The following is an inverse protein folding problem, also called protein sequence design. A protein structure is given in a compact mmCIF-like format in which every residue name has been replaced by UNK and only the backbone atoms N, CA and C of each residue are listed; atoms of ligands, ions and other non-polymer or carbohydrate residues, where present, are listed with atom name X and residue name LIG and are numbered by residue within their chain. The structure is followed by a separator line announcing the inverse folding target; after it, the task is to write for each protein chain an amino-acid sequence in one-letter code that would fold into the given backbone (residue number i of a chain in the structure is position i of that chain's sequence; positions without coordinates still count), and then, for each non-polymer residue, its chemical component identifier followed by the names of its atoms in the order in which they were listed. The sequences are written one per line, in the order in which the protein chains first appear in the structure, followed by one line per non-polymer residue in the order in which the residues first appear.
data_IF_841563460321
#
_entry.id   IF_841563460321
#
_cell.length_a   1.000
_cell.length_b   1.000
_cell.length_c   1.000
_cell.angle_alpha   90.00
_cell.angle_beta   90.00
_cell.angle_gamma   90.00
#
_symmetry.space_group_name_H-M   'P 1'
#
loop_
_entity.id
_entity.type
_entity.pdbx_description
1 polymer ?
#
# COMPACT_ATOMS: atom_id res chain seq x y z
N UNK A 1 17.86 -3.47 5.99
CA UNK A 1 16.75 -3.11 4.75
C UNK A 1 15.42 -1.87 5.31
N UNK A 2 14.86 -1.40 3.81
CA UNK A 2 13.65 -0.59 4.10
C UNK A 2 12.46 -1.69 4.53
N UNK A 3 11.93 -1.49 5.47
CA UNK A 3 10.55 -2.31 5.44
C UNK A 3 9.51 -1.55 4.63
N UNK A 4 8.31 -2.72 4.87
CA UNK A 4 7.37 -1.37 3.87
C UNK A 4 7.03 -0.62 4.02
N UNK A 5 7.17 0.02 5.13
CA UNK A 5 6.35 1.62 5.82
C UNK A 5 6.98 2.30 5.21
N UNK A 6 8.59 2.14 5.93
CA UNK A 6 9.66 3.35 5.26
C UNK A 6 9.61 3.27 3.49
N UNK A 7 9.61 2.24 2.70
CA UNK A 7 9.38 2.44 1.58
C UNK A 7 8.20 3.20 0.96
N UNK A 8 7.10 3.06 1.50
CA UNK A 8 5.54 3.69 1.20
C UNK A 8 6.13 5.27 1.70
N UNK A 9 6.76 5.89 2.79
CA UNK A 9 6.98 6.93 3.21
C UNK A 9 7.81 7.83 2.37
N UNK A 10 8.74 6.95 1.43
CA UNK A 10 9.65 7.40 0.68
C UNK A 10 9.21 8.22 -0.24
N UNK A 11 8.23 6.64 -1.01
CA UNK A 11 7.66 6.95 -2.23
C UNK A 11 6.65 8.20 -2.11
N UNK A 12 5.79 8.07 -1.03
CA UNK A 12 4.56 9.46 -1.19
C UNK A 12 5.22 11.20 -0.70
N UNK A 13 6.67 11.02 -0.74
CA UNK A 13 7.03 12.27 0.11
C UNK A 13 8.21 12.61 -1.17
N UNK A 14 8.59 11.71 -1.95
CA UNK A 14 8.98 12.49 -3.65
C UNK A 14 8.50 12.95 -4.15
N UNK A 15 8.26 14.16 -4.81
CA UNK A 15 7.91 14.80 -5.94
C UNK A 15 7.14 13.89 -6.50
N UNK A 16 9.13 13.07 -7.32
CA UNK A 16 8.63 12.25 -8.31
C UNK A 16 7.72 10.96 -8.22
N UNK A 17 8.02 10.69 -7.07
CA UNK A 17 6.71 9.15 -6.96
C UNK A 17 5.65 9.52 -6.30
N UNK A 18 5.12 10.84 -5.57
CA UNK A 18 4.40 10.90 -4.72
C UNK A 18 2.94 10.78 -5.32
N UNK A 19 3.09 11.23 -6.38
CA UNK A 19 1.48 10.90 -7.27
C UNK A 19 1.31 9.15 -8.07
N UNK A 20 2.68 7.95 -7.48
CA UNK A 20 2.07 6.67 -7.52
C UNK A 20 1.47 5.78 -6.45
N UNK A 21 0.48 5.21 -6.46
CA UNK A 21 -0.67 4.73 -5.49
C UNK A 21 0.53 3.43 -4.87
N UNK A 22 0.69 3.56 -4.00
CA UNK A 22 1.03 2.38 -3.29
C UNK A 22 0.15 1.39 -2.28
N UNK A 23 -0.01 0.16 -2.58
CA UNK A 23 -0.68 -0.81 -1.91
C UNK A 23 0.75 -1.71 -1.26
N UNK A 24 0.10 -1.88 0.42
CA UNK A 24 1.03 -2.53 0.72
C UNK A 24 0.39 -4.31 0.46
N UNK A 25 0.90 -4.69 0.75
CA UNK A 25 0.77 -6.50 0.83
C UNK A 25 1.92 -7.12 1.72
N UNK A 26 1.03 -7.91 2.85
CA UNK A 26 1.67 -8.09 4.16
C UNK A 26 1.30 -9.25 4.65
N UNK A 27 2.01 -10.02 5.26
CA UNK A 27 1.35 -11.09 6.13
C UNK A 27 0.52 -10.94 7.28
N UNK A 28 1.56 -9.81 7.85
CA UNK A 28 0.76 -9.74 9.28
C UNK A 28 -1.11 -8.84 8.95
N UNK A 29 -1.54 -8.91 10.05
CA UNK A 29 -2.99 -9.05 9.90
C UNK A 29 -3.42 -8.10 11.27
N UNK A 30 -2.80 -7.48 11.47
CA UNK A 30 -3.27 -6.31 12.69
C UNK A 30 -4.05 -4.48 11.97
N UNK A 31 -4.76 -4.67 12.85
CA UNK A 31 -5.07 -3.44 12.13
C UNK A 31 -4.39 -2.33 13.08
N UNK A 32 -3.96 -2.15 13.77
CA UNK A 32 -2.31 -1.21 14.08
C UNK A 32 -1.57 -0.85 13.16
N UNK A 33 -0.90 -1.90 12.27
CA UNK A 33 -0.59 -2.09 10.79
C UNK A 33 -1.22 -1.48 9.80
N UNK A 34 -2.39 -1.92 9.35
CA UNK A 34 -2.77 -1.26 8.54
C UNK A 34 -3.07 0.63 8.76
N UNK A 35 -3.88 0.72 9.59
CA UNK A 35 -3.82 2.15 9.69
C UNK A 35 -1.97 2.55 9.54
N UNK A 36 -1.06 2.01 9.93
CA UNK A 36 0.44 2.87 10.05
C UNK A 36 0.74 3.26 8.34
N UNK A 37 -0.05 1.73 8.17
CA UNK A 37 0.61 1.72 6.64
C UNK A 37 -0.58 3.10 5.91
N UNK A 38 -1.75 3.28 5.76
CA UNK A 38 -2.48 3.96 5.35
C UNK A 38 -1.86 5.32 5.93
N UNK A 39 -1.06 5.78 7.38
CA UNK A 39 -0.76 7.50 7.27
C UNK A 39 0.74 7.39 6.89
N UNK A 40 1.29 6.08 6.34
CA UNK A 40 2.75 6.65 5.25
C UNK A 40 2.26 7.06 4.03
N UNK A 41 0.88 6.53 3.77
CA UNK A 41 0.78 7.45 2.47
C UNK A 41 -0.10 6.24 1.85
N UNK A 42 0.13 5.31 2.20
CA UNK A 42 -0.08 3.75 0.89
C UNK A 42 -1.75 3.89 0.60
N UNK A 43 -2.77 3.63 -0.24
CA UNK A 43 -3.78 4.20 -0.97
C UNK A 43 -4.90 2.58 -0.10
N UNK A 44 -3.78 1.27 -0.19
CA UNK A 44 -4.83 0.24 0.51
C UNK A 44 -3.39 -0.71 0.93
N UNK A 45 -4.02 -1.76 1.93
CA UNK A 45 -3.55 -2.55 2.87
C UNK A 45 -3.97 -3.70 2.36
N UNK A 46 -3.03 -5.10 2.16
CA UNK A 46 -3.87 -6.06 2.16
C UNK A 46 -2.80 -7.56 2.40
N UNK A 47 -3.68 -8.44 3.17
CA UNK A 47 -2.75 -9.11 4.24
C UNK A 47 -3.08 -10.49 3.32
N UNK A 48 -1.23 -11.14 3.12
CA UNK A 48 -1.79 -12.22 2.69
C UNK A 48 -2.24 -13.64 3.51
N UNK A 49 -2.89 -14.24 2.77
CA UNK A 49 -2.89 -14.58 1.28
C UNK A 49 -3.71 -13.74 0.53
N UNK A 50 -3.47 -13.24 -0.41
CA UNK A 50 -3.98 -12.57 -1.54
C UNK A 50 -4.00 -13.54 -2.42
N UNK A 51 -5.36 -13.26 -3.54
CA UNK A 51 -5.65 -13.98 -4.64
C UNK A 51 -5.01 -13.09 -5.56
N UNK A 52 -4.92 -13.64 -7.13
CA UNK A 52 -4.32 -13.06 -8.31
C UNK A 52 -5.59 -11.78 -8.27
N UNK A 53 -6.58 -12.24 -8.23
CA UNK A 53 -7.96 -11.72 -8.64
C UNK A 53 -8.22 -10.56 -7.76
N UNK A 54 -7.55 -10.55 -6.02
CA UNK A 54 -8.39 -9.73 -5.01
C UNK A 54 -7.39 -8.60 -5.82
N UNK A 55 -6.16 -8.81 -5.58
CA UNK A 55 -5.11 -8.02 -5.53
C UNK A 55 -5.39 -7.42 -6.96
N UNK A 56 -5.57 -7.81 -8.26
CA UNK A 56 -6.24 -7.23 -9.08
C UNK A 56 -7.36 -5.97 -9.21
N UNK A 57 -8.57 -6.22 -8.67
CA UNK A 57 -9.20 -5.89 -7.90
C UNK A 57 -8.79 -4.56 -7.72
N UNK A 58 -7.83 -4.75 -6.30
CA UNK A 58 -7.37 -3.46 -5.44
C UNK A 58 -6.54 -2.43 -6.17
N UNK A 59 -5.91 -2.96 -7.39
CA UNK A 59 -5.21 -2.36 -8.00
C UNK A 59 -6.43 -1.32 -9.13
N UNK A 60 -6.72 -2.17 -9.61
CA UNK A 60 -8.25 -0.95 -10.75
C UNK A 60 -8.90 0.09 -10.05
N UNK A 61 -9.47 -0.54 -8.83
CA UNK A 61 -9.71 0.25 -8.18
C UNK A 61 -9.09 1.98 -7.28
N UNK A 62 -7.58 1.35 -7.00
CA UNK A 62 -6.93 2.26 -6.55
C UNK A 62 -6.62 3.59 -8.40
N UNK A 63 -6.58 2.33 -9.50
CA UNK A 63 -6.37 3.11 -10.37
C UNK A 63 -7.25 3.87 -11.17
N UNK A 64 -8.28 3.61 -10.76
CA UNK A 64 -9.60 4.30 -11.01
C UNK A 64 -9.71 5.56 -10.11
N UNK A 65 -9.76 5.56 -9.38
CA UNK A 65 -9.77 6.79 -7.96
C UNK A 65 -8.67 7.51 -8.30
N UNK A 66 -7.38 7.53 -9.22
CA UNK A 66 -6.54 8.31 -9.06
C UNK A 66 -6.85 9.70 -10.27
#
# INVERSE_FOLDING_TARGET
GLNGFQATRQLTKDPETSDIPVIIVTTKDQETDRVWGLRQGARDFLTKPVSEQRLLEKVNAVLAAA
#
